data_IF_036768559283
#
_entry.id   IF_036768559283
#
_cell.length_a   1.000
_cell.length_b   1.000
_cell.length_c   1.000
_cell.angle_alpha   90.00
_cell.angle_beta   90.00
_cell.angle_gamma   90.00
#
_symmetry.space_group_name_H-M   'P 1'
#
loop_
_entity.id
_entity.type
_entity.pdbx_description
1 polymer ?
#
# COMPACT_ATOMS: atom_id res chain seq x y z
N UNK A 1 4.60 -21.21 -5.47
CA UNK A 1 3.49 -20.51 -5.46
C UNK A 1 2.80 -20.59 -6.82
N UNK A 2 1.59 -20.47 -6.54
CA UNK A 2 0.47 -20.49 -7.82
C UNK A 2 0.12 -19.06 -7.30
N UNK A 3 -0.51 -18.29 -8.58
CA UNK A 3 -0.62 -16.33 -8.12
C UNK A 3 -2.87 -16.61 -7.96
N UNK A 4 -2.74 -18.28 -8.16
CA UNK A 4 -4.17 -18.09 -8.13
C UNK A 4 -4.42 -18.51 -6.58
N UNK A 5 -3.27 -18.14 -5.76
CA UNK A 5 -3.94 -18.81 -4.19
C UNK A 5 -4.09 -17.13 -3.47
N UNK A 6 -5.41 -16.96 -3.11
CA UNK A 6 -5.91 -15.45 -2.42
C UNK A 6 -4.65 -14.84 -1.86
N UNK A 7 -3.68 -16.01 -0.86
CA UNK A 7 -2.25 -15.24 0.01
C UNK A 7 -1.62 -14.76 -0.72
N UNK A 8 -1.52 -14.90 -1.93
CA UNK A 8 -0.53 -14.32 -2.97
C UNK A 8 -0.93 -13.20 -4.17
N UNK A 9 -2.14 -12.50 -3.64
CA UNK A 9 -2.83 -11.51 -4.37
C UNK A 9 -2.20 -10.00 -4.24
N UNK A 10 -1.65 -9.20 -5.16
CA UNK A 10 -1.46 -7.95 -4.91
C UNK A 10 -2.07 -6.92 -5.33
N UNK A 11 -2.88 -6.29 -4.03
CA UNK A 11 -3.63 -5.12 -3.70
C UNK A 11 -3.01 -3.79 -3.95
N UNK A 12 -3.87 -2.40 -4.82
CA UNK A 12 -3.06 -1.33 -5.06
C UNK A 12 -4.09 -0.50 -3.95
N UNK A 13 -3.11 0.00 -3.21
CA UNK A 13 -4.08 1.45 -2.25
C UNK A 13 -3.65 2.80 -2.82
N UNK A 14 -4.95 3.54 -2.85
CA UNK A 14 -4.45 5.26 -3.23
C UNK A 14 -4.49 5.61 -1.15
N UNK A 15 -3.79 6.97 -1.62
CA UNK A 15 -3.80 7.81 -0.53
C UNK A 15 -4.87 7.43 0.78
N UNK A 16 -6.12 7.91 0.24
CA UNK A 16 -7.57 7.60 0.99
C UNK A 16 -7.69 6.43 1.26
N UNK A 17 -6.58 5.31 1.26
CA UNK A 17 -7.31 3.66 1.76
C UNK A 17 -6.19 3.35 2.84
N UNK A 18 -4.79 4.26 2.26
CA UNK A 18 -3.92 4.43 3.37
C UNK A 18 -4.11 4.90 4.71
N UNK A 19 -5.25 6.12 4.86
CA UNK A 19 -5.25 7.25 5.66
C UNK A 19 -6.55 5.81 6.25
N UNK A 20 -7.29 5.20 5.75
CA UNK A 20 -8.66 4.39 6.86
C UNK A 20 -8.00 3.48 7.11
N UNK A 21 -7.15 2.81 6.33
CA UNK A 21 -6.15 1.63 7.17
C UNK A 21 -5.43 2.00 8.22
N UNK A 22 -4.92 3.17 8.15
CA UNK A 22 -4.06 4.15 9.60
C UNK A 22 -5.08 3.84 10.64
N UNK A 23 -6.29 4.48 10.24
CA UNK A 23 -7.35 5.20 11.29
C UNK A 23 -7.79 3.74 11.96
N UNK A 24 -8.32 2.76 10.99
CA UNK A 24 -8.56 1.02 11.56
C UNK A 24 -7.67 0.70 12.46
N UNK A 25 -6.39 0.66 12.01
CA UNK A 25 -5.11 0.09 13.08
C UNK A 25 -5.63 0.54 14.44
N UNK A 26 -5.39 2.06 14.59
CA UNK A 26 -6.07 2.75 16.04
C UNK A 26 -7.18 1.78 16.79
N UNK A 27 -8.14 1.92 15.71
CA UNK A 27 -9.11 1.40 16.39
C UNK A 27 -8.86 0.07 16.44
N UNK A 28 -8.76 -0.71 16.18
CA UNK A 28 -8.14 -2.68 16.50
C UNK A 28 -7.17 -2.48 17.29
N UNK A 29 -6.29 -1.58 17.90
CA UNK A 29 -5.31 -1.83 18.44
C UNK A 29 -4.04 -2.46 17.63
N UNK A 30 -4.06 -2.08 17.11
CA UNK A 30 -2.67 -2.57 16.02
C UNK A 30 -1.95 -1.07 15.67
N UNK A 31 -0.52 -1.81 15.65
CA UNK A 31 0.49 -0.52 15.40
C UNK A 31 0.05 0.19 14.11
N UNK A 32 0.18 1.96 14.15
CA UNK A 32 -0.14 2.27 12.96
C UNK A 32 1.84 2.33 12.49
N UNK A 33 1.76 2.94 11.30
CA UNK A 33 3.15 2.86 10.68
C UNK A 33 3.38 4.26 10.52
N UNK A 34 2.65 4.91 10.48
CA UNK A 34 3.11 6.04 10.56
C UNK A 34 2.79 7.05 11.81
N UNK A 35 3.15 8.60 12.40
CA UNK A 35 2.82 8.43 13.65
C UNK A 35 1.75 10.20 13.33
N UNK A 36 1.13 10.43 12.46
CA UNK A 36 0.15 11.33 11.90
C UNK A 36 0.06 10.62 10.76
N UNK A 37 -1.46 11.40 10.15
CA UNK A 37 -2.03 11.93 8.69
C UNK A 37 -1.19 12.55 8.06
N UNK A 38 -0.76 13.80 8.27
CA UNK A 38 0.20 14.57 7.85
C UNK A 38 1.48 14.04 7.83
N UNK A 39 2.02 13.00 8.20
CA UNK A 39 3.33 12.12 7.88
C UNK A 39 2.94 11.21 6.98
N UNK A 40 2.19 10.64 6.87
CA UNK A 40 1.28 9.96 5.66
C UNK A 40 1.65 10.34 4.57
N UNK A 41 0.82 11.52 4.54
CA UNK A 41 0.79 12.20 3.02
C UNK A 41 2.15 12.85 3.12
N UNK A 42 2.80 13.03 3.60
CA UNK A 42 4.29 13.89 3.08
C UNK A 42 5.81 12.69 2.40
N UNK A 43 5.09 11.79 3.26
CA UNK A 43 6.13 10.37 2.62
C UNK A 43 5.31 9.50 2.03
N UNK A 44 4.30 9.18 0.91
CA UNK A 44 3.81 8.52 0.08
C UNK A 44 3.55 9.63 -0.43
N UNK A 45 3.72 9.55 -2.32
CA UNK A 45 3.91 10.39 -3.39
C UNK A 45 2.63 9.98 -3.74
N UNK A 46 1.61 10.98 -3.78
CA UNK A 46 0.00 10.95 -3.56
C UNK A 46 -0.85 10.18 -5.37
N UNK A 47 0.23 10.60 -6.32
CA UNK A 47 0.01 10.03 -7.57
C UNK A 47 0.62 8.44 -7.95
N UNK A 48 1.13 7.96 -6.66
CA UNK A 48 1.59 6.45 -6.85
C UNK A 48 0.94 5.82 -6.06
N UNK A 49 0.39 4.80 -6.85
CA UNK A 49 -0.48 3.77 -6.01
C UNK A 49 0.46 2.84 -5.15
N UNK A 50 0.20 2.44 -4.19
CA UNK A 50 1.01 1.70 -2.47
C UNK A 50 0.68 0.01 -2.92
N UNK A 51 1.29 -0.59 -3.32
CA UNK A 51 1.69 -2.01 -3.62
C UNK A 51 1.36 -2.88 -2.40
N UNK A 52 0.01 -3.62 -1.59
CA UNK A 52 0.16 -4.32 -0.72
C UNK A 52 0.53 -5.94 -0.67
N UNK A 53 1.04 -6.17 -0.22
CA UNK A 53 1.08 -7.78 -0.64
C UNK A 53 1.37 -8.58 0.61
N UNK A 54 0.43 -9.66 0.60
CA UNK A 54 0.28 -10.21 1.94
C UNK A 54 1.44 -11.04 2.34
N UNK A 55 1.73 -11.14 3.55
CA UNK A 55 3.00 -11.93 4.00
C UNK A 55 2.51 -13.20 4.93
N UNK A 56 1.51 -12.69 6.10
CA UNK A 56 0.92 -13.19 6.83
C UNK A 56 -0.60 -13.03 7.13
N UNK A 57 -1.17 -13.98 7.50
CA UNK A 57 -2.64 -13.77 8.08
C UNK A 57 -2.56 -13.70 9.77
N UNK A 58 -3.39 -12.59 9.82
CA UNK A 58 -3.38 -12.21 11.43
C UNK A 58 -5.03 -12.38 12.01
N UNK A 59 -5.06 -12.89 12.84
CA UNK A 59 -6.47 -13.45 13.83
C UNK A 59 -6.95 -14.29 13.32
N UNK A 60 -8.52 -15.07 13.42
CA UNK A 60 -8.58 -15.99 12.94
C UNK A 60 -9.91 -16.06 14.10
N UNK A 61 -10.87 -17.10 14.17
CA UNK A 61 -11.74 -17.12 15.37
C UNK A 61 -11.98 -16.74 16.58
N UNK A 62 -11.07 -16.60 17.16
CA UNK A 62 -10.64 -16.12 18.46
C UNK A 62 -9.97 -14.80 18.61
N UNK A 63 -9.27 -14.27 17.14
CA UNK A 63 -8.87 -13.36 17.37
C UNK A 63 -9.67 -11.93 16.24
N UNK A 64 -10.27 -11.62 16.69
CA UNK A 64 -11.14 -10.01 15.27
C UNK A 64 -10.43 -9.02 15.69
N UNK A 65 -10.87 -8.55 14.26
CA UNK A 65 -10.90 -8.60 13.21
C UNK A 65 -9.58 -9.34 12.59
N UNK A 66 -10.13 -10.64 11.37
CA UNK A 66 -9.03 -11.17 10.43
C UNK A 66 -8.39 -10.30 9.74
N UNK A 67 -7.42 -10.14 9.84
CA UNK A 67 -6.27 -9.32 8.77
C UNK A 67 -5.34 -10.05 8.37
N UNK A 68 -4.67 -9.10 7.29
CA UNK A 68 -3.48 -9.30 6.90
C UNK A 68 -1.95 -8.53 7.15
N UNK A 69 -1.17 -9.35 7.48
CA UNK A 69 0.58 -8.26 7.48
C UNK A 69 0.62 -8.85 6.20
N UNK A 70 0.85 -6.84 5.50
CA UNK A 70 1.14 -6.79 4.01
C UNK A 70 2.77 -6.24 4.41
N UNK A 71 3.64 -6.29 3.18
CA UNK A 71 4.07 -5.69 2.37
C UNK A 71 3.72 -4.56 1.70
N UNK A 72 3.93 -2.99 2.15
CA UNK A 72 3.23 -2.21 1.80
C UNK A 72 4.35 -1.41 0.77
N UNK A 73 4.49 -1.61 -0.69
CA UNK A 73 5.46 -0.90 -1.47
C UNK A 73 5.14 0.45 -2.25
N UNK A 74 5.65 1.38 -1.44
CA UNK A 74 5.53 2.96 -2.31
C UNK A 74 6.43 3.76 -2.49
N UNK A 75 6.43 4.64 -2.94
CA UNK A 75 7.50 5.69 -3.51
C UNK A 75 7.15 7.11 -2.84
N UNK A 76 8.68 7.35 -2.07
CA UNK A 76 8.56 8.12 -1.25
C UNK A 76 8.51 9.15 -2.28
N UNK A 77 7.88 10.96 -1.08
CA UNK A 77 7.90 12.13 -2.13
C UNK A 77 8.92 12.78 -1.71
N UNK A 78 9.94 12.67 -0.95
CA UNK A 78 11.24 13.26 -0.63
C UNK A 78 12.24 13.43 -1.99
N UNK A 79 12.43 11.95 -2.49
CA UNK A 79 13.47 11.93 -3.92
C UNK A 79 12.98 11.14 -4.84
N UNK A 80 12.82 11.41 -5.90
CA UNK A 80 12.44 10.66 -7.33
C UNK A 80 12.93 9.51 -7.49
N UNK A 81 13.87 8.78 -6.84
CA UNK A 81 14.68 7.09 -6.81
C UNK A 81 14.28 6.85 -5.62
N UNK A 82 13.91 6.98 -4.49
CA UNK A 82 13.83 6.49 -3.23
C UNK A 82 13.06 5.45 -3.33
N UNK A 83 12.62 4.23 -3.11
CA UNK A 83 11.46 3.69 -2.91
C UNK A 83 11.15 2.88 -1.19
N UNK A 84 10.31 3.31 -0.09
CA UNK A 84 9.81 2.79 0.54
C UNK A 84 9.19 1.45 0.22
N UNK A 85 9.72 0.48 1.45
CA UNK A 85 8.76 -0.71 1.87
C UNK A 85 8.64 -0.96 3.36
N UNK A 86 7.69 -0.89 3.61
CA UNK A 86 7.47 -1.19 5.37
C UNK A 86 6.49 -2.26 5.32
N UNK A 87 6.14 -2.64 7.09
CA UNK A 87 4.97 -3.50 6.83
C UNK A 87 3.71 -2.94 7.70
N UNK A 88 2.53 -3.58 7.27
CA UNK A 88 1.48 -2.57 7.52
C UNK A 88 0.45 -3.50 7.81
N UNK A 89 -0.43 -3.92 8.83
CA UNK A 89 -1.45 -4.37 9.05
C UNK A 89 -2.73 -4.16 8.69
N UNK A 90 -3.40 -5.23 8.07
CA UNK A 90 -4.38 -4.28 6.99
C UNK A 90 -5.92 -5.31 7.41
N UNK A 91 -7.03 -5.13 8.00
CA UNK A 91 -8.32 -5.90 8.29
C UNK A 91 -8.28 -6.71 6.71
N UNK A 92 -8.81 -7.54 6.98
CA UNK A 92 -9.31 -8.35 5.44
C UNK A 92 -10.59 -7.94 4.96
N UNK A 93 -11.30 -7.46 5.65
CA UNK A 93 -12.73 -6.50 4.82
C UNK A 93 -12.26 -5.07 3.92
N UNK A 94 -11.20 -4.19 4.84
CA UNK A 94 -10.79 -3.78 3.92
C UNK A 94 -9.91 -3.94 3.08
N UNK A 95 -9.15 -4.89 2.89
CA UNK A 95 -7.81 -5.97 1.83
C UNK A 95 -8.73 -6.38 0.72
N UNK A 96 -9.85 -6.64 1.20
CA UNK A 96 -10.69 -7.05 0.25
C UNK A 96 -11.74 -6.55 -0.44
N UNK A 97 -11.51 -5.03 -0.35
CA UNK A 97 -12.20 -3.62 -0.90
C UNK A 97 -11.35 -3.35 -2.19
N UNK A 98 -10.37 -3.24 -1.89
CA UNK A 98 -9.08 -2.61 -2.70
C UNK A 98 -8.87 -3.46 -4.20
N UNK A 99 -8.77 -2.77 -5.10
CA UNK A 99 -8.49 -3.26 -6.43
C UNK A 99 -6.98 -4.48 -6.82
N UNK A 100 -7.51 -5.14 -6.79
CA UNK A 100 -6.61 -6.44 -7.76
C UNK A 100 -5.55 -6.35 -8.72
N UNK A 101 -4.49 -6.79 -8.50
CA UNK A 101 -3.41 -7.31 -9.79
C UNK A 101 -3.73 -8.71 -9.93
N UNK A 102 -4.46 -9.07 -10.97
CA UNK A 102 -4.76 -10.38 -11.59
C UNK A 102 -3.77 -11.14 -11.99
N UNK A 103 -2.48 -10.04 -12.77
CA UNK A 103 -1.57 -11.09 -13.13
C UNK A 103 0.17 -10.48 -12.62
N UNK A 104 0.92 -11.20 -13.52
CA UNK A 104 2.01 -10.50 -13.56
C UNK A 104 2.31 -9.71 -14.32
N UNK A 105 1.58 -9.57 -15.15
CA UNK A 105 1.78 -8.57 -16.79
C UNK A 105 1.22 -7.22 -15.89
N UNK A 106 0.52 -7.25 -15.76
CA UNK A 106 -1.11 -6.62 -14.84
C UNK A 106 0.55 -5.82 -13.96
N UNK A 107 0.48 -6.20 -12.85
CA UNK A 107 1.19 -5.68 -12.09
C UNK A 107 2.85 -5.13 -12.38
N UNK A 108 3.29 -5.86 -13.69
CA UNK A 108 4.64 -5.28 -14.38
C UNK A 108 3.93 -3.99 -14.90
N UNK A 109 2.76 -3.59 -15.45
CA UNK A 109 2.04 -2.39 -16.34
C UNK A 109 1.88 -0.89 -15.02
N UNK A 110 2.12 -1.69 -14.26
CA UNK A 110 1.42 -0.99 -13.11
C UNK A 110 2.52 -0.16 -12.59
N UNK A 111 3.27 -0.89 -12.45
CA UNK A 111 4.83 -0.47 -11.93
C UNK A 111 5.51 0.34 -12.60
N UNK A 112 5.61 0.17 -14.27
CA UNK A 112 6.23 0.87 -14.71
C UNK A 112 5.33 1.99 -14.54
N UNK A 113 3.96 2.25 -14.76
CA UNK A 113 3.40 3.58 -15.00
C UNK A 113 3.46 4.21 -13.44
N UNK A 114 3.06 3.70 -12.42
CA UNK A 114 3.62 4.76 -11.12
C UNK A 114 5.01 5.35 -11.32
N UNK A 115 6.25 4.70 -11.94
CA UNK A 115 7.60 5.21 -11.96
C UNK A 115 7.36 6.06 -12.94
N UNK A 116 6.87 5.68 -14.18
CA UNK A 116 6.94 7.18 -15.49
C UNK A 116 5.77 8.36 -14.61
N UNK A 117 4.92 8.31 -13.80
CA UNK A 117 3.82 9.44 -13.11
C UNK A 117 5.10 10.04 -12.18
N UNK A 118 5.68 9.22 -11.30
CA UNK A 118 6.68 10.26 -10.65
C UNK A 118 7.84 10.84 -11.17
N UNK A 119 8.48 10.38 -12.06
CA UNK A 119 8.97 10.85 -13.33
C UNK A 119 9.13 12.33 -13.70
N UNK A 120 7.89 12.44 -14.20
CA UNK A 120 7.35 12.94 -15.26
C UNK A 120 6.46 14.14 -13.98
N UNK A 121 5.87 13.83 -13.24
CA UNK A 121 5.67 15.01 -11.78
C UNK A 121 6.49 15.96 -11.67
N UNK A 122 7.51 15.01 -11.27
CA UNK A 122 8.97 16.32 -10.75
C UNK A 122 9.69 17.06 -11.81
N UNK A 123 9.20 16.46 -13.20
CA UNK A 123 9.86 17.62 -14.21
C UNK A 123 8.86 18.77 -14.39
N UNK A 124 7.66 18.63 -14.04
CA UNK A 124 6.88 19.72 -13.43
C UNK A 124 7.02 20.78 -12.64
N UNK A 125 7.97 20.16 -11.44
CA UNK A 125 8.09 21.11 -9.87
C UNK A 125 9.41 21.50 -10.42
N UNK A 126 10.46 21.13 -10.92
CA UNK A 126 11.69 21.94 -11.18
C UNK A 126 11.91 22.65 -12.30
N UNK A 127 10.37 23.19 -12.82
CA UNK A 127 9.99 24.16 -14.01
C UNK A 127 10.02 25.63 -13.65
N UNK A 128 10.30 26.17 -12.18
CA UNK A 128 10.11 27.45 -11.27
C UNK A 128 10.82 27.91 -10.51
#
# INVERSE_FOLDING_TARGET
MRWEDPDFTVRVAATDDLLRIQHENVTNGWDRRWSSDAALLRQVESVAGVFLCPMLRNGGPEAEPESYRCWAWFVLGTDESTRGVTLLDVSRAVFETLPELESPTELRRVIKATMARVMLGSRFEDMW
#
